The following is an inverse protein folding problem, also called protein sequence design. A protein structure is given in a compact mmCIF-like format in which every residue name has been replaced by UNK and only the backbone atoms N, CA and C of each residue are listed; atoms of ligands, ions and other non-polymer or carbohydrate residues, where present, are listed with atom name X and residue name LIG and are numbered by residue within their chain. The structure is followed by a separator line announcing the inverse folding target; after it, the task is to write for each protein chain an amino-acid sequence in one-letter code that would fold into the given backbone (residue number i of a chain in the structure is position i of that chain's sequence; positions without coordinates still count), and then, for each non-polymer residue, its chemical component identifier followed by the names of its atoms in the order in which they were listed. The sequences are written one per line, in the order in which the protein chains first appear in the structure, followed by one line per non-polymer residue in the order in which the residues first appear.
data_IF_928363770671
#
_entry.id   IF_928363770671
#
_cell.length_a   1.000
_cell.length_b   1.000
_cell.length_c   1.000
_cell.angle_alpha   90.00
_cell.angle_beta   90.00
_cell.angle_gamma   90.00
#
_symmetry.space_group_name_H-M   'P 1'
#
loop_
_entity.id
_entity.type
_entity.pdbx_description
1 polymer ?
#
# COMPACT_ATOMS: atom_id res chain seq x y z
N UNK A 1 22.03 -7.79 17.75
CA UNK A 1 22.12 -8.93 16.53
C UNK A 1 20.58 -8.85 16.14
N UNK A 2 20.13 -7.57 15.31
CA UNK A 2 18.32 -7.96 15.23
C UNK A 2 18.95 -7.93 13.58
N UNK A 3 18.48 -8.97 12.96
CA UNK A 3 18.55 -9.07 11.68
C UNK A 3 17.76 -8.20 11.03
N UNK A 4 18.18 -7.46 9.82
CA UNK A 4 17.47 -6.45 9.16
C UNK A 4 16.45 -7.36 7.92
N UNK A 5 15.34 -6.68 8.37
CA UNK A 5 13.89 -7.17 7.78
C UNK A 5 14.34 -6.10 6.70
N UNK A 6 15.26 -6.30 5.76
CA UNK A 6 14.67 -5.99 4.06
C UNK A 6 13.70 -5.97 3.70
N UNK A 7 13.11 -5.00 3.41
CA UNK A 7 11.36 -4.68 3.24
C UNK A 7 11.83 -4.99 1.59
N UNK A 8 12.11 -6.07 1.32
CA UNK A 8 11.47 -6.48 -0.44
C UNK A 8 10.96 -5.85 -1.02
N UNK A 9 10.75 -4.44 -1.71
CA UNK A 9 9.74 -4.47 -2.37
C UNK A 9 8.86 -5.69 -3.01
N UNK A 10 7.60 -5.92 -2.54
CA UNK A 10 6.97 -6.95 -3.06
C UNK A 10 6.36 -6.28 -4.26
N UNK A 11 7.19 -6.92 -5.47
CA UNK A 11 6.47 -6.51 -6.62
C UNK A 11 4.74 -7.56 -6.89
N UNK A 12 3.78 -6.97 -7.23
CA UNK A 12 2.77 -7.32 -7.73
C UNK A 12 3.30 -9.16 -7.93
N UNK A 13 2.48 -9.88 -8.09
CA UNK A 13 2.46 -10.84 -8.18
C UNK A 13 1.50 -10.46 -9.03
N UNK A 14 1.15 -10.59 -10.97
CA UNK A 14 0.07 -10.64 -11.51
C UNK A 14 -0.92 -11.79 -11.75
N UNK A 15 0.34 -12.63 -11.68
CA UNK A 15 -0.41 -13.97 -12.44
C UNK A 15 -1.28 -14.49 -11.32
N UNK A 16 -0.50 -14.45 -10.00
CA UNK A 16 -1.35 -14.85 -8.81
C UNK A 16 -2.66 -14.05 -8.58
N UNK A 17 -2.69 -12.78 -8.68
CA UNK A 17 -3.39 -11.79 -8.78
C UNK A 17 -4.67 -12.35 -9.61
N UNK A 18 -4.48 -12.38 -11.04
CA UNK A 18 -4.99 -13.04 -12.16
C UNK A 18 -5.67 -13.93 -11.55
N UNK A 19 -5.35 -15.09 -10.98
CA UNK A 19 -5.75 -16.28 -10.38
C UNK A 19 -6.38 -16.25 -9.51
N UNK A 20 -6.57 -15.29 -8.57
CA UNK A 20 -7.35 -15.34 -7.19
C UNK A 20 -8.36 -14.90 -7.37
N UNK A 21 -8.70 -13.83 -8.43
CA UNK A 21 -9.96 -13.26 -8.35
C UNK A 21 -10.70 -13.51 -9.73
N UNK A 22 -10.23 -14.96 -10.78
CA UNK A 22 -10.92 -15.50 -11.48
C UNK A 22 -12.23 -15.86 -11.08
N UNK A 23 -13.24 -15.43 -11.56
CA UNK A 23 -14.56 -16.07 -11.10
C UNK A 23 -15.10 -15.17 -10.19
N UNK A 24 -14.39 -14.29 -9.60
CA UNK A 24 -14.97 -13.55 -8.88
C UNK A 24 -15.19 -12.25 -9.13
N UNK A 25 -14.35 -11.54 -10.43
CA UNK A 25 -14.78 -10.41 -11.17
C UNK A 25 -15.85 -10.87 -12.06
N UNK A 26 -15.65 -9.79 -13.17
CA UNK A 26 -16.00 -9.57 -14.01
C UNK A 26 -14.82 -9.90 -14.93
N UNK A 27 -14.73 -11.16 -15.93
CA UNK A 27 -14.17 -11.48 -16.82
C UNK A 27 -13.29 -10.21 -17.39
N UNK A 28 -14.04 -9.36 -18.36
CA UNK A 28 -13.79 -8.57 -18.54
C UNK A 28 -13.08 -7.62 -18.12
N UNK A 29 -13.49 -6.90 -16.48
CA UNK A 29 -13.01 -6.11 -15.76
C UNK A 29 -11.44 -6.64 -15.11
N UNK A 30 -11.46 -8.13 -15.01
CA UNK A 30 -10.73 -8.24 -14.71
C UNK A 30 -9.02 -8.40 -15.44
N UNK A 31 -9.25 -8.73 -16.63
CA UNK A 31 -8.30 -8.69 -18.26
C UNK A 31 -8.37 -7.55 -18.24
N UNK A 32 -9.06 -6.26 -17.95
CA UNK A 32 -8.26 -4.78 -18.31
C UNK A 32 -7.45 -4.71 -17.34
N UNK A 33 -8.11 -4.74 -16.03
CA UNK A 33 -7.06 -4.14 -14.64
C UNK A 33 -5.59 -5.39 -14.86
N UNK A 34 -5.38 -6.53 -15.12
CA UNK A 34 -4.29 -7.22 -15.18
C UNK A 34 -3.69 -6.65 -16.60
N UNK A 35 -3.70 -6.21 -17.63
CA UNK A 35 -3.86 -6.04 -18.99
C UNK A 35 -2.74 -4.59 -18.46
N UNK A 36 -3.33 -3.21 -17.95
CA UNK A 36 -3.06 -2.31 -17.52
C UNK A 36 -1.76 -2.72 -16.36
N UNK A 37 -1.91 -3.18 -16.00
CA UNK A 37 -1.15 -3.76 -14.46
C UNK A 37 0.40 -4.17 -15.18
N UNK A 38 -0.10 -5.08 -16.21
CA UNK A 38 1.13 -5.05 -16.86
C UNK A 38 2.07 -4.50 -17.98
N UNK A 39 1.44 -3.73 -18.51
CA UNK A 39 2.09 -2.47 -19.24
C UNK A 39 2.67 -0.85 -18.21
N UNK A 40 2.69 -0.87 -17.35
CA UNK A 40 2.41 -0.50 -16.13
C UNK A 40 4.10 -0.42 -15.65
N UNK A 41 5.08 0.11 -15.79
CA UNK A 41 6.26 -0.13 -15.17
C UNK A 41 6.93 -0.18 -13.90
N UNK A 42 5.47 0.09 -13.24
CA UNK A 42 5.56 0.36 -11.44
C UNK A 42 4.09 -0.74 -11.07
N UNK A 43 3.83 -1.88 -11.47
CA UNK A 43 2.87 -2.87 -10.95
C UNK A 43 3.17 -3.35 -9.27
N UNK A 44 2.40 -2.56 -8.24
CA UNK A 44 2.15 -2.73 -6.62
C UNK A 44 0.54 -2.53 -6.08
N UNK A 45 0.83 -3.69 -4.98
CA UNK A 45 -0.38 -3.98 -4.69
C UNK A 45 -1.28 -2.65 -4.43
N UNK A 46 -1.17 -2.25 -4.13
CA UNK A 46 -1.88 -0.94 -3.95
C UNK A 46 -2.14 0.37 -5.11
N UNK A 47 -1.79 -0.05 -6.15
CA UNK A 47 -2.42 0.33 -7.72
C UNK A 47 -3.48 -0.46 -8.14
N UNK A 48 -3.00 -1.80 -7.98
CA UNK A 48 -3.67 -2.79 -8.46
C UNK A 48 -5.16 -2.91 -7.65
N UNK A 49 -5.44 -3.14 -6.21
CA UNK A 49 -5.97 -3.06 -5.25
C UNK A 49 -6.99 -1.75 -5.62
N UNK A 50 -6.42 -0.11 -6.12
CA UNK A 50 -7.07 0.70 -6.46
C UNK A 50 -8.06 0.53 -7.85
N UNK A 51 -7.37 0.10 -9.25
CA UNK A 51 -8.12 -0.46 -9.77
C UNK A 51 -9.25 -1.19 -9.99
N UNK A 52 -9.43 -2.35 -8.97
CA UNK A 52 -10.53 -2.91 -8.71
C UNK A 52 -11.44 -2.44 -7.96
N UNK A 53 -10.76 -1.03 -6.85
CA UNK A 53 -11.54 -0.34 -6.29
C UNK A 53 -12.32 0.74 -6.95
N UNK A 54 -12.09 1.19 -8.36
CA UNK A 54 -12.66 2.29 -8.82
C UNK A 54 -13.20 1.42 -10.17
N UNK A 55 -12.81 0.23 -10.48
CA UNK A 55 -14.39 -0.29 -11.86
C UNK A 55 -15.19 -0.69 -10.45
N UNK A 56 -15.32 -0.88 -9.39
CA UNK A 56 -16.20 -1.48 -8.58
C UNK A 56 -17.22 -0.18 -8.26
N UNK A 57 -16.48 0.91 -8.13
CA UNK A 57 -17.26 2.07 -7.87
C UNK A 57 -18.06 2.84 -8.88
N UNK A 58 -17.45 2.37 -10.29
CA UNK A 58 -17.78 2.47 -11.47
C UNK A 58 -18.92 1.71 -11.70
N UNK A 59 -19.46 0.75 -11.06
CA UNK A 59 -20.65 -0.15 -11.01
C UNK A 59 -20.18 -1.37 -12.04
N UNK A 60 -18.62 -1.64 -12.78
CA UNK A 60 -18.52 -3.11 -13.78
C UNK A 60 -18.18 -4.14 -12.95
N UNK A 61 -18.10 -3.87 -11.89
CA UNK A 61 -17.79 -5.65 -10.84
C UNK A 61 -18.48 -5.29 -9.71
N UNK A 62 -19.12 -6.48 -8.95
CA UNK A 62 -19.33 -6.37 -7.57
C UNK A 62 -18.27 -6.55 -6.93
N UNK A 63 -17.91 -5.71 -5.56
CA UNK A 63 -16.99 -5.41 -4.31
C UNK A 63 -16.54 -7.00 -4.37
N UNK A 64 -15.09 -7.05 -4.35
CA UNK A 64 -14.58 -8.31 -3.78
C UNK A 64 -14.26 -8.53 -2.18
N UNK A 65 -14.54 -9.48 -1.20
CA UNK A 65 -14.52 -10.05 0.17
C UNK A 65 -12.54 -9.37 0.00
N UNK A 66 -12.58 -8.52 1.15
CA UNK A 66 -11.23 -7.51 1.63
C UNK A 66 -10.16 -8.29 2.25
N UNK A 67 -10.84 -9.89 2.78
CA UNK A 67 -9.11 -10.92 2.64
C UNK A 67 -9.00 -11.79 1.25
N UNK A 68 -9.96 -11.64 0.36
CA UNK A 68 -9.44 -12.08 -0.86
C UNK A 68 -8.52 -11.27 -1.48
N UNK A 69 -9.11 -10.09 -1.86
CA UNK A 69 -8.11 -8.77 -2.25
C UNK A 69 -6.72 -8.80 -1.57
N UNK A 70 -6.58 -9.26 -0.13
CA UNK A 70 -4.97 -9.19 0.21
C UNK A 70 -4.76 -10.36 0.28
N UNK A 71 -5.26 -11.09 -0.14
CA UNK A 71 -4.81 -12.72 -0.98
C UNK A 71 -4.13 -12.25 -2.23
N UNK A 72 -5.04 -11.73 -3.41
CA UNK A 72 -4.82 -11.70 -4.63
C UNK A 72 -3.89 -10.55 -4.99
N UNK A 73 -3.43 -9.57 -3.78
CA UNK A 73 -2.24 -8.78 -4.13
C UNK A 73 -1.03 -8.79 -3.24
N UNK A 74 -1.35 -10.17 -2.48
CA UNK A 74 -0.13 -10.95 -1.50
C UNK A 74 0.15 -9.94 -0.35
N UNK A 75 -0.67 -9.35 -0.15
CA UNK A 75 -0.72 -7.84 0.78
C UNK A 75 -1.03 -8.00 2.38
N UNK A 76 -1.13 -7.21 3.28
CA UNK A 76 -1.79 -7.05 4.53
C UNK A 76 -3.31 -6.76 4.60
N UNK A 77 -4.05 -7.55 5.04
CA UNK A 77 -5.89 -6.54 5.05
C UNK A 77 -5.90 -5.34 5.49
N UNK A 78 -5.03 -5.20 6.47
CA UNK A 78 -5.33 -3.34 6.32
C UNK A 78 -4.74 -2.65 5.48
N UNK A 79 -3.96 -2.72 4.39
CA UNK A 79 -3.84 -2.28 3.32
C UNK A 79 -4.95 -2.17 2.45
N UNK A 80 -5.65 -3.24 2.43
CA UNK A 80 -6.87 -3.50 1.64
C UNK A 80 -7.90 -2.80 1.89
N UNK A 81 -8.15 -2.41 3.30
CA UNK A 81 -9.09 -1.12 4.28
C UNK A 81 -8.83 0.25 3.79
N UNK A 82 -7.28 0.43 4.07
CA UNK A 82 -6.82 1.50 3.74
C UNK A 82 -7.30 2.22 2.62
N UNK A 83 -6.82 0.91 1.14
CA UNK A 83 -7.60 1.29 0.16
C UNK A 83 -8.77 1.49 -0.89
N UNK A 84 -9.72 1.13 0.61
CA UNK A 84 -10.97 0.71 0.17
C UNK A 84 -11.79 1.67 1.16
N UNK A 85 -11.09 2.21 2.33
CA UNK A 85 -12.53 3.10 3.12
C UNK A 85 -11.85 4.46 2.82
N UNK A 86 -11.29 5.04 2.38
CA UNK A 86 -10.66 6.53 1.38
C UNK A 86 -10.19 7.53 2.87
N UNK A 87 -10.52 6.79 3.86
CA UNK A 87 -10.07 7.68 4.66
C UNK A 87 -8.36 7.34 5.30
N UNK A 88 -7.82 7.47 4.03
CA UNK A 88 -5.96 7.93 4.56
C UNK A 88 -5.62 8.34 6.16
N UNK A 89 -5.59 6.96 6.73
CA UNK A 89 -4.91 6.77 7.60
C UNK A 89 -6.12 7.68 8.66
N UNK A 90 -7.17 7.25 9.20
CA UNK A 90 -7.94 7.35 10.46
C UNK A 90 -6.77 6.96 11.13
N UNK A 91 -5.83 8.70 11.53
CA UNK A 91 -4.88 8.30 12.60
C UNK A 91 -5.97 8.57 13.74
N UNK A 92 -5.77 6.54 14.38
CA UNK A 92 -6.07 6.14 15.42
C UNK A 92 -4.65 5.79 16.27
N UNK A 93 -4.74 7.29 16.84
CA UNK A 93 -3.50 8.21 17.51
C UNK A 93 -4.11 6.92 18.87
N UNK A 94 -3.59 5.10 18.56
CA UNK A 94 -3.16 4.56 19.40
C UNK A 94 -2.64 5.40 20.48
N UNK A 95 -2.86 6.46 21.62
CA UNK A 95 -2.57 6.87 22.80
C UNK A 95 -1.58 6.07 23.51
N UNK A 96 -1.52 4.75 23.53
CA UNK A 96 -0.76 3.80 24.57
C UNK A 96 0.60 3.55 24.29
N UNK A 97 1.04 4.62 22.97
CA UNK A 97 2.51 4.13 22.92
C UNK A 97 2.95 5.07 21.86
N UNK A 98 2.76 6.57 22.01
CA UNK A 98 3.52 7.41 21.40
C UNK A 98 4.51 7.61 22.10
N UNK A 99 5.46 7.76 21.41
CA UNK A 99 7.25 7.93 21.97
C UNK A 99 7.11 9.39 22.01
N UNK A 100 6.93 10.40 21.04
CA UNK A 100 6.94 11.42 20.55
C UNK A 100 5.53 12.26 20.27
N UNK A 101 5.23 13.25 21.27
CA UNK A 101 4.47 14.34 20.88
C UNK A 101 4.15 14.83 19.77
N UNK A 102 3.48 15.32 18.72
CA UNK A 102 3.23 16.02 17.50
C UNK A 102 4.15 16.96 17.70
N UNK A 103 4.71 17.81 18.64
CA UNK A 103 5.21 18.87 18.13
C UNK A 103 6.78 18.26 18.14
N UNK A 104 7.10 17.22 18.85
CA UNK A 104 8.49 16.67 18.99
C UNK A 104 8.41 15.78 17.48
N UNK A 105 7.77 15.26 16.78
CA UNK A 105 7.87 14.75 15.79
C UNK A 105 7.66 15.69 14.32
N UNK A 106 6.92 16.74 14.58
CA UNK A 106 7.46 18.53 13.73
C UNK A 106 9.11 18.74 13.79
N UNK A 107 9.21 18.40 15.13
CA UNK A 107 11.04 19.19 15.45
C UNK A 107 11.78 17.74 14.27
N UNK A 108 11.77 16.92 14.41
CA UNK A 108 12.43 15.48 14.03
C UNK A 108 12.49 15.43 12.92
N UNK A 109 11.25 15.71 11.66
CA UNK A 109 11.39 16.03 10.57
C UNK A 109 11.62 17.10 10.21
N UNK A 110 11.85 18.59 10.77
CA UNK A 110 12.70 19.73 10.45
C UNK A 110 14.05 19.54 10.50
N UNK A 111 14.53 18.42 11.41
CA UNK A 111 16.15 17.91 11.00
C UNK A 111 16.64 16.99 10.43
N UNK A 112 15.89 16.18 10.29
CA UNK A 112 15.91 15.55 9.38
C UNK A 112 16.02 16.49 7.99
N UNK A 113 15.01 16.69 7.59
CA UNK A 113 15.24 17.40 6.12
C UNK A 113 16.17 18.43 6.31
N UNK A 114 17.13 19.35 7.20
CA UNK A 114 17.76 19.86 6.89
C UNK A 114 19.18 19.34 6.91
N UNK A 115 19.37 17.82 7.30
CA UNK A 115 20.35 17.04 7.51
C UNK A 115 20.10 16.35 5.75
N UNK A 116 19.01 16.12 5.19
CA UNK A 116 19.49 15.69 3.91
C UNK A 116 19.54 16.63 2.77
N UNK A 117 19.24 18.04 3.00
CA UNK A 117 19.74 19.20 2.66
C UNK A 117 21.14 19.58 2.40
N UNK A 118 22.22 19.20 3.53
CA UNK A 118 23.11 19.57 3.40
C UNK A 118 23.93 18.52 3.12
N UNK A 119 23.59 16.91 3.90
CA UNK A 119 24.94 15.99 3.38
C UNK A 119 24.04 14.82 2.10
N UNK A 120 22.67 15.46 2.01
CA UNK A 120 22.39 14.53 0.66
C UNK A 120 21.66 13.19 1.18
N UNK A 121 22.13 12.68 2.65
CA UNK A 121 21.55 11.50 3.33
C UNK A 121 21.23 11.51 4.73
N UNK A 122 20.93 10.71 5.38
CA UNK A 122 20.25 10.86 6.80
C UNK A 122 21.16 9.22 7.59
N UNK A 123 21.97 9.59 8.29
CA UNK A 123 22.25 8.50 8.86
C UNK A 123 21.86 7.95 10.75
N UNK A 124 21.58 7.04 11.10
CA UNK A 124 20.60 6.44 12.32
C UNK A 124 21.39 7.32 13.73
N UNK A 125 22.88 8.02 13.36
CA UNK A 125 23.67 8.54 14.29
C UNK A 125 23.27 10.19 14.75
N UNK A 126 22.44 10.53 13.59
CA UNK A 126 22.06 11.94 13.56
C UNK A 126 20.40 12.54 13.84
N UNK A 127 19.87 11.81 14.58
CA UNK A 127 18.42 11.12 14.73
C UNK A 127 18.15 10.96 15.77
#
# INVERSE_FOLDING_TARGET
MQKDIEVQRNQLDIDNFEQTLDGVLDPVELWLITSDLRDSEVSCSSEALRMVKDSCDEGYCQKPSGILLAEAASCSPPLVACVWNGNGYQKVEIKESAIFTPEEELKLLAKILHIIDNTGFVTAQEI
#
